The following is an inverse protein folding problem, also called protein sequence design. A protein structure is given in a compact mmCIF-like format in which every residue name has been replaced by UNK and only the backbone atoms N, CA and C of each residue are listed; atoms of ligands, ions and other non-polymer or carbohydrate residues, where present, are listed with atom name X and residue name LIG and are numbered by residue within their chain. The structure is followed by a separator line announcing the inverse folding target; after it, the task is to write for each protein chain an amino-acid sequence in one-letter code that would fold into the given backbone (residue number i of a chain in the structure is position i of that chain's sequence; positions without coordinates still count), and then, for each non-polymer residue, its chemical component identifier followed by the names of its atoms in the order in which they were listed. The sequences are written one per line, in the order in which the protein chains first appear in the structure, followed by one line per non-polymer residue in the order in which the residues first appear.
data_IF_969024894358
#
_entry.id   IF_969024894358
#
_cell.length_a   1.000
_cell.length_b   1.000
_cell.length_c   1.000
_cell.angle_alpha   90.00
_cell.angle_beta   90.00
_cell.angle_gamma   90.00
#
_symmetry.space_group_name_H-M   'P 1'
#
loop_
_entity.id
_entity.type
_entity.pdbx_description
1 polymer ?
#
# COMPACT_ATOMS: atom_id res chain seq x y z
N UNK A 1 5.22 -59.15 -77.68
CA UNK A 1 5.19 -58.02 -77.56
C UNK A 1 4.01 -56.82 -77.17
N UNK A 2 3.13 -57.46 -76.80
CA UNK A 2 1.90 -56.53 -75.96
C UNK A 2 1.58 -56.67 -74.82
N UNK A 3 2.39 -57.36 -73.78
CA UNK A 3 2.22 -57.69 -72.31
C UNK A 3 2.94 -56.31 -71.61
N UNK A 4 4.14 -56.11 -72.50
CA UNK A 4 4.73 -54.91 -71.68
C UNK A 4 4.79 -53.47 -71.67
N UNK A 5 3.46 -53.25 -72.64
CA UNK A 5 3.06 -51.86 -72.86
C UNK A 5 1.63 -51.62 -71.60
N UNK A 6 1.38 -52.97 -71.38
CA UNK A 6 0.03 -52.83 -70.13
C UNK A 6 0.62 -53.07 -69.29
N UNK A 7 1.48 -53.27 -68.63
CA UNK A 7 1.80 -53.30 -67.10
C UNK A 7 2.92 -52.05 -67.06
N UNK A 8 3.06 -51.32 -68.08
CA UNK A 8 3.61 -49.89 -68.40
C UNK A 8 2.50 -48.57 -67.75
N UNK A 9 1.37 -49.28 -68.54
CA UNK A 9 0.11 -48.13 -68.34
C UNK A 9 -0.73 -48.75 -66.74
N UNK A 10 -0.60 -49.56 -66.81
CA UNK A 10 -0.81 -49.77 -64.93
C UNK A 10 -0.12 -49.29 -64.15
N UNK A 11 0.97 -49.64 -64.31
CA UNK A 11 2.00 -48.52 -63.45
C UNK A 11 1.84 -47.29 -63.36
N UNK A 12 1.60 -46.10 -64.34
CA UNK A 12 1.17 -44.97 -64.45
C UNK A 12 0.12 -44.60 -64.02
N UNK A 13 -0.79 -45.42 -64.16
CA UNK A 13 -2.40 -45.16 -63.67
C UNK A 13 -2.44 -45.48 -62.12
N UNK A 14 -1.62 -46.63 -61.56
CA UNK A 14 -1.10 -46.19 -60.14
C UNK A 14 -0.85 -44.70 -59.69
N UNK A 15 0.47 -44.52 -60.29
CA UNK A 15 1.14 -43.20 -59.84
C UNK A 15 0.44 -41.73 -60.24
N UNK A 16 -0.70 -41.81 -61.04
CA UNK A 16 -1.55 -40.98 -61.48
C UNK A 16 -2.66 -41.09 -60.27
N UNK A 17 -3.20 -41.84 -59.64
CA UNK A 17 -3.88 -42.49 -58.43
C UNK A 17 -3.87 -42.05 -57.64
N UNK A 18 -2.47 -42.04 -57.19
CA UNK A 18 -1.81 -41.46 -56.29
C UNK A 18 -1.37 -40.14 -55.95
N UNK A 19 -1.19 -39.76 -57.04
CA UNK A 19 -0.60 -38.21 -57.21
C UNK A 19 -1.89 -37.39 -56.68
N UNK A 20 -2.75 -37.71 -57.72
CA UNK A 20 -4.48 -37.30 -57.26
C UNK A 20 -4.66 -37.17 -55.75
N UNK A 21 -4.36 -38.43 -55.00
CA UNK A 21 -4.89 -38.66 -54.13
C UNK A 21 -4.09 -37.61 -52.88
N UNK A 22 -3.18 -37.93 -53.23
CA UNK A 22 -1.89 -36.96 -52.34
C UNK A 22 -1.87 -35.37 -52.45
N UNK A 23 -2.45 -34.51 -54.00
CA UNK A 23 -2.67 -33.37 -53.86
C UNK A 23 -4.28 -32.86 -53.50
N UNK A 24 -5.47 -34.06 -53.12
CA UNK A 24 -6.39 -33.79 -52.41
C UNK A 24 -6.24 -33.79 -51.00
N UNK A 25 -5.14 -34.47 -50.54
CA UNK A 25 -4.94 -34.54 -48.86
C UNK A 25 -3.61 -33.23 -48.93
N UNK A 26 -3.07 -32.77 -49.45
CA UNK A 26 -2.19 -31.58 -49.63
C UNK A 26 -3.15 -30.32 -49.04
N UNK A 27 -4.15 -30.33 -50.47
CA UNK A 27 -5.15 -29.13 -50.20
C UNK A 27 -6.34 -29.51 -48.98
N UNK A 28 -6.52 -30.29 -48.17
CA UNK A 28 -7.46 -30.76 -47.70
C UNK A 28 -6.13 -29.89 -46.50
N UNK A 29 -5.33 -30.38 -45.93
CA UNK A 29 -4.43 -30.20 -45.26
C UNK A 29 -4.17 -28.56 -45.47
N UNK A 30 -3.67 -27.99 -46.26
CA UNK A 30 -3.51 -26.75 -46.47
C UNK A 30 -4.62 -25.70 -45.75
N UNK A 31 -5.78 -26.08 -46.52
CA UNK A 31 -7.89 -25.38 -45.64
C UNK A 31 -7.29 -25.62 -44.58
N UNK A 32 -7.24 -26.65 -43.77
CA UNK A 32 -7.16 -26.74 -42.36
C UNK A 32 -6.37 -25.68 -41.74
N UNK A 33 -4.90 -26.01 -41.90
CA UNK A 33 -3.80 -24.78 -41.88
C UNK A 33 -4.38 -23.21 -41.56
N UNK A 34 -4.96 -22.69 -43.06
CA UNK A 34 -5.38 -21.54 -42.96
C UNK A 34 -7.03 -21.57 -42.01
N UNK A 35 -7.64 -22.60 -41.37
CA UNK A 35 -8.81 -22.44 -40.64
C UNK A 35 -8.11 -22.09 -39.24
N UNK A 36 -7.05 -22.89 -39.00
CA UNK A 36 -6.15 -22.95 -37.56
C UNK A 36 -5.77 -21.60 -37.71
N UNK A 37 -5.01 -21.11 -38.55
CA UNK A 37 -4.16 -19.51 -38.59
C UNK A 37 -5.53 -18.45 -38.19
N UNK A 38 -6.54 -18.73 -39.09
CA UNK A 38 -7.44 -17.45 -38.84
C UNK A 38 -8.73 -17.55 -37.41
N UNK A 39 -8.52 -18.85 -37.19
CA UNK A 39 -8.94 -19.40 -35.61
C UNK A 39 -8.21 -18.38 -34.76
N UNK A 40 -6.57 -19.07 -34.71
CA UNK A 40 -5.23 -18.62 -33.83
C UNK A 40 -5.50 -16.93 -33.99
N UNK A 41 -5.65 -16.20 -34.95
CA UNK A 41 -5.40 -14.63 -35.20
C UNK A 41 -6.55 -14.35 -34.21
N UNK A 42 -8.23 -14.98 -34.26
CA UNK A 42 -9.06 -14.30 -33.69
C UNK A 42 -9.12 -14.43 -32.02
N UNK A 43 -8.43 -15.81 -31.76
CA UNK A 43 -8.71 -15.98 -30.19
C UNK A 43 -7.51 -15.33 -29.91
N UNK A 44 -6.21 -14.97 -30.71
CA UNK A 44 -5.41 -13.82 -29.88
C UNK A 44 -5.94 -12.56 -29.88
N UNK A 45 -6.97 -12.21 -30.97
CA UNK A 45 -7.43 -10.35 -31.12
C UNK A 45 -8.63 -10.79 -29.68
N UNK A 46 -9.33 -11.89 -29.65
CA UNK A 46 -10.25 -12.29 -28.36
C UNK A 46 -9.60 -11.81 -27.21
N UNK A 47 -8.26 -12.62 -26.95
CA UNK A 47 -7.50 -12.28 -25.93
C UNK A 47 -6.89 -11.21 -25.62
N UNK A 48 -6.44 -10.69 -26.63
CA UNK A 48 -5.83 -9.16 -26.75
C UNK A 48 -6.90 -8.01 -26.02
N UNK A 49 -7.83 -8.16 -26.74
CA UNK A 49 -9.24 -7.19 -26.41
C UNK A 49 -9.93 -7.28 -25.16
N UNK A 50 -9.44 -9.02 -24.68
CA UNK A 50 -9.88 -9.14 -22.71
C UNK A 50 -8.51 -8.34 -22.21
N UNK A 51 -8.95 -7.14 -22.11
CA UNK A 51 -8.69 -6.48 -21.04
C UNK A 51 -9.86 -7.22 -20.19
N UNK A 52 -10.61 -8.06 -19.96
CA UNK A 52 -11.14 -8.36 -19.02
C UNK A 52 -11.14 -7.71 -17.33
N UNK A 53 -11.66 -6.96 -17.16
CA UNK A 53 -11.84 -6.82 -16.13
C UNK A 53 -11.80 -8.05 -14.50
N UNK A 54 -11.20 -8.95 -15.06
CA UNK A 54 -11.80 -10.06 -14.34
C UNK A 54 -9.93 -10.42 -13.52
N UNK A 55 -9.17 -9.32 -14.16
CA UNK A 55 -7.88 -9.42 -13.82
C UNK A 55 -7.29 -8.00 -12.70
N UNK A 56 -8.71 -7.49 -12.78
CA UNK A 56 -8.85 -6.26 -11.66
C UNK A 56 -9.26 -6.81 -9.99
N UNK A 57 -8.47 -6.21 -9.43
CA UNK A 57 -8.83 -6.46 -8.06
C UNK A 57 -9.75 -5.80 -7.31
N UNK A 58 -10.24 -4.60 -7.12
CA UNK A 58 -10.75 -3.36 -7.09
C UNK A 58 -12.29 -3.39 -7.40
N UNK A 59 -12.74 -3.98 -6.54
CA UNK A 59 -14.45 -4.06 -6.99
C UNK A 59 -14.99 -3.09 -7.87
N UNK A 60 -14.85 -1.92 -6.84
CA UNK A 60 -15.40 -0.41 -7.80
C UNK A 60 -14.74 -0.18 -8.87
N UNK A 61 -13.78 -0.19 -8.91
CA UNK A 61 -12.80 -0.23 -10.38
C UNK A 61 -13.48 -0.65 -11.64
N UNK A 62 -13.11 -2.41 -10.99
CA UNK A 62 -13.98 -3.27 -11.79
C UNK A 62 -15.61 -2.45 -12.61
N UNK A 63 -16.23 -2.94 -11.07
CA UNK A 63 -17.65 -2.15 -11.60
C UNK A 63 -17.70 -0.80 -12.57
N UNK A 64 -17.11 0.47 -12.19
CA UNK A 64 -16.92 1.37 -13.04
C UNK A 64 -16.46 0.69 -14.55
N UNK A 65 -15.09 0.28 -14.81
CA UNK A 65 -14.57 0.25 -15.90
C UNK A 65 -16.01 -1.31 -17.07
N UNK A 66 -16.74 -2.30 -16.41
CA UNK A 66 -17.72 -2.55 -17.03
C UNK A 66 -18.71 -1.95 -17.50
N UNK A 67 -19.14 -0.80 -16.87
CA UNK A 67 -19.77 0.23 -17.74
C UNK A 67 -19.57 1.03 -18.63
N UNK A 68 -18.06 0.67 -19.42
CA UNK A 68 -17.36 1.48 -19.84
C UNK A 68 -16.68 1.18 -21.28
N UNK A 69 -17.18 -0.46 -21.34
CA UNK A 69 -16.80 -1.24 -22.42
C UNK A 69 -16.65 -0.23 -23.66
N UNK A 70 -17.51 0.44 -24.25
CA UNK A 70 -17.48 0.88 -25.54
C UNK A 70 -16.83 2.51 -25.43
N UNK A 71 -16.15 2.59 -24.36
CA UNK A 71 -16.02 4.57 -23.86
C UNK A 71 -14.76 4.34 -24.68
N UNK A 72 -14.38 5.82 -25.22
CA UNK A 72 -12.95 6.19 -25.68
C UNK A 72 -11.96 5.76 -24.47
N UNK A 73 -10.54 5.28 -24.60
CA UNK A 73 -9.82 4.80 -23.57
C UNK A 73 -9.34 6.06 -22.83
N UNK A 74 -9.82 7.33 -23.18
CA UNK A 74 -9.17 8.27 -22.32
C UNK A 74 -10.17 8.80 -21.19
N UNK A 75 -11.34 8.13 -21.52
CA UNK A 75 -12.69 8.58 -20.62
C UNK A 75 -12.27 7.34 -19.89
N UNK A 76 -11.86 6.01 -19.91
CA UNK A 76 -12.05 5.21 -19.36
C UNK A 76 -10.79 5.26 -18.43
N UNK A 77 -10.02 6.21 -18.65
CA UNK A 77 -8.63 6.39 -17.76
C UNK A 77 -9.14 6.98 -16.50
N UNK A 78 -9.65 8.06 -17.20
CA UNK A 78 -10.48 9.18 -16.65
C UNK A 78 -11.00 8.68 -15.11
N UNK A 79 -12.00 7.52 -15.85
CA UNK A 79 -12.94 7.48 -14.81
C UNK A 79 -11.70 6.36 -13.53
N UNK A 80 -10.94 5.58 -13.85
CA UNK A 80 -10.01 4.94 -12.86
C UNK A 80 -9.73 5.91 -12.27
N UNK A 81 -9.15 6.96 -12.82
CA UNK A 81 -8.17 8.10 -11.75
C UNK A 81 -9.52 8.32 -10.93
N UNK A 82 -10.71 8.56 -11.39
CA UNK A 82 -11.53 9.39 -9.91
C UNK A 82 -12.16 8.17 -9.04
N UNK A 83 -11.95 6.99 -9.57
CA UNK A 83 -11.84 5.90 -8.41
C UNK A 83 -10.82 5.82 -7.12
N UNK A 84 -9.39 5.97 -8.04
CA UNK A 84 -8.32 6.78 -6.71
C UNK A 84 -8.36 7.30 -6.20
N UNK A 85 -9.07 8.46 -6.83
CA UNK A 85 -8.82 9.90 -5.70
C UNK A 85 -10.32 9.88 -5.03
N UNK A 86 -11.56 9.08 -4.89
CA UNK A 86 -12.23 8.68 -4.29
C UNK A 86 -12.06 7.84 -2.55
N UNK A 87 -11.05 6.02 -3.34
CA UNK A 87 -10.47 5.69 -2.09
C UNK A 87 -9.25 6.43 -1.29
N UNK A 88 -9.00 7.22 -2.38
CA UNK A 88 -7.74 7.90 -1.44
C UNK A 88 -8.79 9.03 -0.51
N UNK A 89 -9.51 9.44 -0.95
CA UNK A 89 -10.40 10.34 0.03
C UNK A 89 -11.03 9.63 1.37
N UNK A 90 -11.22 8.57 1.05
CA UNK A 90 -12.19 7.81 2.03
C UNK A 90 -10.59 7.25 2.85
N UNK A 91 -10.02 6.95 2.33
CA UNK A 91 -8.90 6.07 3.09
C UNK A 91 -8.23 7.70 4.43
N UNK A 92 -7.86 8.96 3.93
CA UNK A 92 -7.54 9.68 4.52
C UNK A 92 -8.28 9.93 5.60
N UNK A 93 -9.62 10.54 5.87
CA UNK A 93 -10.72 10.19 6.47
C UNK A 93 -11.17 11.80 6.10
N UNK A 94 -10.88 13.13 7.19
CA UNK A 94 -11.54 13.97 7.24
C UNK A 94 -10.31 14.84 6.30
N UNK A 95 -9.84 14.54 5.24
CA UNK A 95 -9.13 15.37 4.69
C UNK A 95 -10.65 16.52 4.03
N UNK A 96 -9.37 17.79 3.26
CA UNK A 96 -10.77 19.16 3.32
C UNK A 96 -11.29 18.24 1.77
N UNK A 97 -12.65 18.85 1.52
CA UNK A 97 -13.27 18.14 0.58
C UNK A 97 -12.62 18.52 -0.74
N UNK A 98 -12.52 19.83 -0.64
CA UNK A 98 -11.42 20.65 -1.62
C UNK A 98 -10.36 20.85 -2.46
N UNK A 99 -9.36 19.48 -1.77
CA UNK A 99 -8.51 18.85 -2.43
C UNK A 99 -8.85 17.83 -3.01
N UNK A 100 -7.80 18.18 -4.44
CA UNK A 100 -8.20 17.74 -5.81
C UNK A 100 -6.59 16.92 -6.35
N UNK A 101 -6.22 16.02 -7.03
CA UNK A 101 -5.31 15.18 -7.59
C UNK A 101 -3.99 15.70 -6.72
N UNK A 102 -2.79 16.01 -6.76
CA UNK A 102 -1.49 16.35 -5.62
C UNK A 102 -1.86 16.39 -4.39
N UNK A 103 -2.86 17.43 -4.30
CA UNK A 103 -3.32 17.99 -2.87
C UNK A 103 -3.61 17.15 -2.14
N UNK A 104 -4.71 16.38 -2.59
CA UNK A 104 -5.20 15.15 -1.60
C UNK A 104 -3.92 14.20 -1.21
N UNK A 105 -3.23 14.05 -2.27
CA UNK A 105 -2.45 12.65 -2.22
C UNK A 105 -1.20 13.31 -1.13
N UNK A 106 -0.94 14.45 -0.63
CA UNK A 106 -0.25 15.48 -0.18
C UNK A 106 -0.75 15.02 1.68
N UNK A 107 -1.80 15.81 1.64
CA UNK A 107 -2.62 15.68 2.66
C UNK A 107 -3.05 14.15 2.94
N UNK A 108 -2.79 13.62 2.52
CA UNK A 108 -2.80 12.13 2.95
C UNK A 108 -1.57 11.48 3.47
N UNK A 109 -1.19 11.61 2.58
CA UNK A 109 0.53 11.06 2.92
C UNK A 109 1.61 11.72 3.44
N UNK A 110 1.50 12.69 3.48
CA UNK A 110 2.45 13.65 4.21
C UNK A 110 3.05 13.23 5.72
N UNK A 111 4.79 13.08 5.52
CA UNK A 111 5.00 12.83 6.67
C UNK A 111 5.25 12.96 7.88
N UNK A 112 4.62 14.06 8.72
CA UNK A 112 4.15 15.02 9.41
C UNK A 112 2.52 14.42 9.84
N UNK A 113 2.22 15.09 8.69
CA UNK A 113 0.43 15.65 9.07
C UNK A 113 -0.52 14.33 8.46
N UNK A 114 0.39 13.67 7.35
CA UNK A 114 -0.81 12.85 6.64
C UNK A 114 -1.43 11.46 7.45
N UNK A 115 -3.19 11.62 6.91
CA UNK A 115 -3.86 10.61 7.83
C UNK A 115 -3.05 9.18 7.76
N UNK A 116 -2.73 8.68 6.86
CA UNK A 116 -2.51 7.46 6.90
C UNK A 116 -1.06 6.99 6.33
N UNK A 117 -0.53 6.06 7.33
CA UNK A 117 1.02 5.46 7.49
C UNK A 117 1.30 4.04 7.16
N UNK A 118 2.31 4.21 5.94
CA UNK A 118 2.44 2.75 5.16
C UNK A 118 3.88 2.17 6.03
N UNK A 119 4.61 2.75 6.58
CA UNK A 119 6.06 2.90 7.63
C UNK A 119 6.24 4.03 8.53
N UNK A 120 6.75 3.65 9.43
CA UNK A 120 7.26 4.68 10.27
C UNK A 120 8.58 4.91 10.09
N UNK A 121 9.11 4.56 9.29
CA UNK A 121 10.74 5.11 8.35
C UNK A 121 10.36 5.94 7.35
N UNK A 122 10.72 7.80 7.38
CA UNK A 122 10.47 8.68 7.09
C UNK A 122 10.68 8.41 5.17
N UNK A 123 11.61 7.84 5.03
CA UNK A 123 12.68 7.37 3.62
C UNK A 123 11.17 6.46 2.39
N UNK A 124 10.77 5.78 3.29
CA UNK A 124 9.47 4.45 2.98
C UNK A 124 8.37 5.24 2.78
N UNK A 125 7.93 5.69 3.47
CA UNK A 125 6.89 6.61 3.65
C UNK A 125 6.85 7.87 2.48
N UNK A 126 7.90 8.31 2.25
CA UNK A 126 7.91 9.41 1.35
C UNK A 126 8.02 8.58 0.01
N UNK A 127 8.11 7.45 0.06
CA UNK A 127 8.95 6.36 -1.65
C UNK A 127 6.97 6.65 -1.54
N UNK A 128 6.46 5.93 -0.82
CA UNK A 128 4.32 5.84 -1.14
C UNK A 128 3.74 6.55 -1.37
N UNK A 129 4.28 8.50 -1.14
CA UNK A 129 3.70 9.49 -1.01
C UNK A 129 4.23 9.88 -2.69
N UNK A 130 5.69 9.46 -3.02
CA UNK A 130 6.03 9.65 -4.35
C UNK A 130 4.93 8.83 -5.47
N UNK A 131 5.09 7.56 -5.04
CA UNK A 131 4.12 6.93 -5.87
C UNK A 131 2.72 7.03 -6.34
N UNK A 132 1.95 7.20 -5.21
CA UNK A 132 0.61 7.89 -5.48
C UNK A 132 0.75 9.59 -6.65
N UNK A 133 1.55 10.31 -5.90
CA UNK A 133 1.82 11.80 -6.42
C UNK A 133 1.86 11.61 -7.90
N UNK A 134 2.91 10.46 -8.36
CA UNK A 134 2.91 10.31 -9.33
C UNK A 134 2.19 10.07 -10.56
N UNK A 135 1.49 8.97 -10.05
CA UNK A 135 0.10 8.18 -10.84
C UNK A 135 -0.72 9.34 -11.09
N UNK A 136 -1.25 10.46 -9.69
CA UNK A 136 -2.28 11.53 -9.96
C UNK A 136 -1.60 12.01 -11.27
N UNK A 137 -0.28 13.16 -11.15
CA UNK A 137 0.28 13.49 -11.98
C UNK A 137 0.29 13.10 -13.70
N UNK A 138 0.81 11.55 -13.67
CA UNK A 138 1.17 11.15 -14.99
C UNK A 138 -0.03 10.63 -15.26
N UNK A 139 -1.11 9.74 -14.91
CA UNK A 139 -1.57 8.66 -14.97
C UNK A 139 -3.63 9.72 -15.17
N UNK A 140 -3.77 10.34 -13.99
CA UNK A 140 -4.54 10.51 -14.05
C UNK A 140 -4.91 12.44 -14.55
N UNK A 141 -4.00 13.41 -14.79
CA UNK A 141 -4.32 14.97 -14.61
C UNK A 141 -4.29 14.76 -16.23
N UNK A 142 -3.50 14.52 -17.80
CA UNK A 142 -3.65 14.31 -18.70
C UNK A 142 -4.61 14.22 -19.19
N UNK A 143 -5.54 12.91 -19.05
CA UNK A 143 -6.99 12.92 -19.47
C UNK A 143 -8.13 13.70 -19.17
N UNK A 144 -7.39 14.47 -17.97
CA UNK A 144 -8.35 15.48 -17.50
C UNK A 144 -8.30 16.93 -18.04
N UNK A 145 -7.17 17.31 -18.40
CA UNK A 145 -7.09 18.43 -19.09
C UNK A 145 -6.95 18.66 -20.52
N UNK A 146 -6.54 17.08 -21.33
CA UNK A 146 -6.65 17.33 -22.70
C UNK A 146 -7.13 15.58 -23.19
N UNK A 147 -7.42 16.02 -24.31
CA UNK A 147 -7.69 14.65 -25.25
C UNK A 147 -6.64 13.93 -25.99
N UNK A 148 -6.35 12.55 -25.16
CA UNK A 148 -5.08 11.54 -25.48
C UNK A 148 -5.74 10.43 -26.45
N UNK A 149 -5.49 10.59 -27.45
CA UNK A 149 -5.46 8.71 -28.02
C UNK A 149 -3.94 8.04 -27.63
N UNK A 150 -4.53 7.11 -26.40
CA UNK A 150 -4.06 6.14 -25.95
C UNK A 150 -3.64 5.37 -27.21
N UNK A 151 -2.64 4.69 -26.99
CA UNK A 151 -2.23 3.40 -27.40
C UNK A 151 -3.27 2.24 -26.28
N UNK A 152 -3.66 1.34 -26.87
CA UNK A 152 -4.87 0.36 -25.98
C UNK A 152 -3.80 -0.25 -24.88
N UNK A 153 -2.80 -0.99 -25.41
CA UNK A 153 -1.78 -1.43 -24.16
C UNK A 153 -1.01 -0.39 -23.34
N UNK A 154 -1.07 0.20 -23.86
CA UNK A 154 -0.68 1.34 -22.41
C UNK A 154 -1.57 2.11 -21.94
N UNK A 155 -3.17 2.14 -22.14
CA UNK A 155 -4.04 2.45 -20.96
C UNK A 155 -4.29 1.47 -20.41
N UNK A 156 -4.41 -0.12 -20.79
CA UNK A 156 -4.45 -1.40 -20.12
C UNK A 156 -3.21 -1.12 -18.60
N UNK A 157 -2.38 -0.86 -18.76
CA UNK A 157 -0.71 -1.02 -18.26
C UNK A 157 -1.42 0.02 -17.31
N UNK A 158 -1.65 1.32 -17.34
CA UNK A 158 -2.27 2.46 -16.60
C UNK A 158 -3.11 2.08 -15.60
N UNK A 159 -4.08 1.52 -16.69
CA UNK A 159 -5.49 0.77 -15.67
C UNK A 159 -4.76 -0.19 -14.40
N UNK A 160 -3.77 -1.08 -14.66
CA UNK A 160 -3.98 -2.17 -13.97
C UNK A 160 -2.83 -1.44 -12.77
N UNK A 161 -1.70 -0.30 -13.16
CA UNK A 161 -1.16 0.49 -12.08
C UNK A 161 -2.02 1.33 -10.97
N UNK A 162 -3.40 1.52 -11.59
CA UNK A 162 -4.80 2.32 -10.49
C UNK A 162 -4.96 0.99 -9.60
N UNK A 163 -5.13 0.11 -10.59
CA UNK A 163 -5.48 -1.07 -9.54
C UNK A 163 -4.88 -1.50 -8.28
N UNK A 164 -3.19 -1.41 -8.81
CA UNK A 164 -1.95 -1.91 -7.84
C UNK A 164 -2.46 -1.24 -6.70
N UNK A 165 -2.24 0.10 -7.15
CA UNK A 165 -2.24 1.24 -6.17
C UNK A 165 -3.56 1.06 -5.28
N UNK A 166 -4.80 0.77 -5.26
CA UNK A 166 -5.73 0.57 -4.94
C UNK A 166 -5.96 -0.51 -3.45
N UNK A 167 -5.16 -1.57 -4.12
CA UNK A 167 -5.06 -3.06 -3.55
C UNK A 167 -4.01 -1.95 -2.12
N UNK A 168 -3.24 -1.58 -2.16
CA UNK A 168 -1.79 -1.20 -1.88
C UNK A 168 -2.53 0.30 -0.63
N UNK A 169 -3.58 1.09 -1.19
CA UNK A 169 -3.87 1.75 -0.44
C UNK A 169 -4.64 1.09 0.68
N UNK A 170 -5.58 0.10 0.56
CA UNK A 170 -5.72 -1.12 1.51
C UNK A 170 -4.89 -1.12 3.05
N UNK A 171 -3.79 -1.35 2.94
CA UNK A 171 -2.45 -1.83 3.26
C UNK A 171 -2.18 -0.31 4.27
N UNK A 172 -2.86 0.48 4.33
CA UNK A 172 -2.16 1.59 4.92
C UNK A 172 -2.66 2.06 6.07
N UNK A 173 -2.61 2.46 7.31
CA UNK A 173 -3.06 2.51 8.86
C UNK A 173 -3.26 3.78 9.12
N UNK A 174 -4.10 3.74 9.59
CA UNK A 174 -4.73 5.90 10.20
C UNK A 174 -3.42 6.09 10.94
N UNK A 175 -2.47 7.30 10.47
CA UNK A 175 -2.10 7.85 11.57
C UNK A 175 -3.08 7.97 13.03
N UNK A 176 -2.50 7.22 13.99
CA UNK A 176 -3.09 8.01 15.20
C UNK A 176 -2.92 9.29 16.09
N UNK A 177 -3.49 10.65 15.98
CA UNK A 177 -3.81 11.79 16.51
C UNK A 177 -2.55 11.73 17.70
N UNK A 178 -2.04 13.15 17.77
CA UNK A 178 -1.35 13.51 19.13
C UNK A 178 -2.62 13.73 20.46
N UNK A 179 -3.77 13.85 20.05
CA UNK A 179 -4.69 13.85 20.47
C UNK A 179 -5.74 12.82 21.32
N UNK A 180 -5.65 11.81 20.03
CA UNK A 180 -5.69 9.90 20.57
C UNK A 180 -4.91 9.43 21.40
N UNK A 181 -3.21 9.42 20.74
CA UNK A 181 -2.68 9.27 21.59
C UNK A 181 -2.43 10.13 23.13
N UNK A 182 -2.86 11.02 23.37
CA UNK A 182 -2.89 11.93 24.76
C UNK A 182 -3.99 11.03 25.54
N UNK A 183 -5.33 10.73 25.00
CA UNK A 183 -6.36 10.24 25.72
C UNK A 183 -6.17 8.71 25.57
N UNK A 184 -5.31 8.11 24.76
CA UNK A 184 -4.56 6.74 25.32
C UNK A 184 -3.74 6.50 26.48
N UNK A 185 -3.05 7.75 26.30
CA UNK A 185 -2.10 7.77 27.77
C UNK A 185 -2.71 8.32 28.90
N UNK A 186 -4.12 9.06 28.95
CA UNK A 186 -4.51 8.77 29.98
C UNK A 186 -5.75 7.84 30.24
N UNK A 187 -6.00 6.95 29.18
CA UNK A 187 -6.43 5.48 29.73
C UNK A 187 -5.37 4.90 30.35
N UNK A 188 -4.11 5.03 29.81
CA UNK A 188 -2.91 3.92 30.20
C UNK A 188 -2.96 4.18 31.82
N UNK A 189 -2.70 5.90 32.02
CA UNK A 189 -2.88 5.86 33.46
C UNK A 189 -3.48 5.90 34.66
N UNK A 190 -4.81 5.86 34.10
CA UNK A 190 -6.22 5.50 34.93
C UNK A 190 -6.33 4.08 35.14
N UNK A 191 -6.19 3.31 34.27
CA UNK A 191 -6.14 1.76 34.01
C UNK A 191 -5.98 0.84 35.64
N UNK A 192 -5.02 1.50 36.32
CA UNK A 192 -4.54 0.72 37.25
C UNK A 192 -3.89 2.32 38.60
N UNK A 193 -4.34 1.82 40.14
CA UNK A 193 -3.29 3.22 40.70
C UNK A 193 -2.04 3.36 40.58
N UNK A 194 -1.80 4.24 40.21
CA UNK A 194 0.28 4.56 39.76
C UNK A 194 0.42 4.30 41.38
N UNK A 195 2.21 3.69 41.46
CA UNK A 195 2.61 3.09 42.57
C UNK A 195 3.65 4.56 42.99
N UNK A 196 3.92 4.99 44.20
CA UNK A 196 4.70 5.85 44.86
C UNK A 196 5.85 6.29 43.42
N UNK A 197 6.61 5.08 43.38
CA UNK A 197 7.65 4.71 42.54
C UNK A 197 7.15 5.32 41.04
N UNK A 198 6.16 5.09 40.55
CA UNK A 198 5.78 5.93 39.16
C UNK A 198 5.72 7.23 39.20
N UNK A 199 5.11 7.72 40.22
CA UNK A 199 4.55 9.02 40.61
C UNK A 199 5.82 10.09 40.64
N UNK A 200 6.42 9.90 41.61
CA UNK A 200 7.88 10.19 41.63
C UNK A 200 8.94 9.88 40.31
N UNK A 201 9.21 8.56 39.74
CA UNK A 201 9.47 8.94 38.29
C UNK A 201 9.00 9.87 37.45
N UNK A 202 7.68 10.16 37.08
CA UNK A 202 6.81 10.96 36.41
C UNK A 202 7.47 12.70 36.96
N UNK A 203 7.40 12.82 38.16
CA UNK A 203 7.87 13.89 39.24
C UNK A 203 8.79 14.33 38.40
N UNK A 204 10.29 13.80 38.64
CA UNK A 204 12.02 13.70 38.95
C UNK A 204 11.87 14.11 36.88
N UNK A 205 11.10 13.44 36.25
CA UNK A 205 10.97 13.43 34.97
C UNK A 205 10.48 14.91 34.27
N UNK A 206 9.28 15.13 34.50
CA UNK A 206 8.98 16.62 34.66
C UNK A 206 9.79 17.51 34.89
N UNK A 207 10.37 17.85 36.01
CA UNK A 207 11.63 18.69 36.61
C UNK A 207 12.28 18.78 36.01
N UNK A 208 12.97 17.69 35.20
CA UNK A 208 14.47 17.85 34.25
C UNK A 208 13.52 18.27 32.66
N UNK A 209 12.64 18.66 32.54
CA UNK A 209 12.04 19.16 31.59
C UNK A 209 12.97 18.15 30.36
N UNK A 210 13.20 19.41 29.33
CA UNK A 210 14.20 18.87 28.33
C UNK A 210 15.00 17.96 27.88
N UNK A 211 15.78 18.51 29.26
CA UNK A 211 17.40 17.87 29.45
C UNK A 211 16.97 16.10 30.02
N UNK A 212 15.75 15.96 30.50
CA UNK A 212 16.05 14.41 30.64
C UNK A 212 16.97 13.95 32.02
N UNK A 213 16.89 12.67 31.87
CA UNK A 213 17.97 12.53 32.99
C UNK A 213 18.59 11.00 32.60
N UNK A 214 19.65 10.58 32.88
CA UNK A 214 20.06 9.31 32.90
C UNK A 214 19.38 8.18 33.85
N UNK A 215 19.65 7.06 33.54
CA UNK A 215 19.58 5.33 34.67
C UNK A 215 20.25 6.17 35.76
N UNK A 216 21.64 6.48 35.79
CA UNK A 216 22.17 7.05 37.03
C UNK A 216 21.62 7.70 38.27
N UNK A 217 20.90 9.23 37.01
CA UNK A 217 20.61 10.43 37.80
C UNK A 217 19.33 10.10 38.22
N UNK A 218 18.31 9.50 37.76
CA UNK A 218 16.93 8.69 38.11
C UNK A 218 17.06 7.66 39.20
N UNK A 219 18.13 7.07 38.97
CA UNK A 219 18.03 5.64 40.39
C UNK A 219 18.43 7.18 41.47
N UNK A 220 19.62 7.96 41.65
CA UNK A 220 20.06 8.87 42.80
C UNK A 220 19.04 9.62 42.70
N UNK A 221 17.93 10.34 41.98
CA UNK A 221 17.26 10.93 42.08
C UNK A 221 15.94 11.00 43.31
N UNK A 222 15.81 9.36 42.99
CA UNK A 222 14.96 8.48 43.40
C UNK A 222 15.05 8.06 44.54
N UNK A 223 16.05 7.86 45.00
CA UNK A 223 16.45 6.91 46.42
C UNK A 223 16.44 5.60 46.17
N UNK A 224 16.33 4.87 44.90
CA UNK A 224 16.65 3.69 44.47
C UNK A 224 17.67 2.91 43.54
N UNK A 225 17.79 1.36 43.79
CA UNK A 225 18.63 0.95 43.19
C UNK A 225 18.49 1.18 41.41
N UNK A 226 19.32 0.85 40.29
CA UNK A 226 19.66 0.72 39.07
C UNK A 226 18.24 -0.66 39.13
N UNK A 227 18.76 -1.62 39.34
CA UNK A 227 17.48 -2.88 39.30
C UNK A 227 16.09 -2.32 39.48
N UNK A 228 16.45 -1.64 40.49
CA UNK A 228 14.49 -1.51 41.23
C UNK A 228 13.80 -0.39 40.18
N UNK A 229 15.07 0.89 39.48
CA UNK A 229 14.45 1.30 38.31
C UNK A 229 14.22 0.79 37.35
N UNK A 230 14.75 -0.20 36.38
CA UNK A 230 14.58 -1.54 35.85
C UNK A 230 13.34 -2.35 35.83
N UNK A 231 12.99 -2.71 37.19
CA UNK A 231 11.69 -3.36 37.51
C UNK A 231 10.51 -2.26 37.41
N UNK A 232 10.36 -1.00 38.08
CA UNK A 232 9.79 0.39 37.56
C UNK A 232 9.41 0.23 36.21
N UNK A 233 10.52 0.68 35.09
CA UNK A 233 10.69 1.11 33.73
C UNK A 233 9.78 -0.30 33.15
N UNK A 234 10.27 -1.48 33.78
CA UNK A 234 9.71 -2.34 33.37
C UNK A 234 8.16 -2.89 33.37
N UNK A 235 7.05 -2.55 34.00
CA UNK A 235 6.37 -2.73 34.83
C UNK A 235 5.09 -1.54 34.12
N UNK A 236 5.84 -0.31 33.80
CA UNK A 236 5.52 0.47 32.92
C UNK A 236 5.13 0.17 31.23
N UNK A 237 6.54 -0.40 31.04
CA UNK A 237 6.57 -1.06 29.73
C UNK A 237 4.83 -2.06 29.73
N UNK A 238 5.32 -2.99 30.27
CA UNK A 238 3.86 -3.97 30.37
C UNK A 238 2.42 -3.01 30.54
N UNK A 239 2.48 -1.90 31.38
CA UNK A 239 1.71 -0.96 31.20
C UNK A 239 1.11 -0.39 29.90
N UNK A 240 1.67 0.28 29.26
CA UNK A 240 1.70 0.62 27.81
C UNK A 240 1.19 -0.57 26.87
N UNK A 241 1.86 -1.69 26.71
CA UNK A 241 1.65 -3.09 25.90
C UNK A 241 0.43 -3.16 25.59
N UNK A 242 -0.11 -3.53 27.02
CA UNK A 242 -1.73 -3.33 27.45
C UNK A 242 -2.77 -2.19 27.25
N UNK A 243 -2.19 -1.64 26.82
CA UNK A 243 -3.51 -0.47 26.77
C UNK A 243 -3.59 0.26 24.98
N UNK A 244 -4.99 0.11 24.67
CA UNK A 244 -5.44 0.58 23.41
C UNK A 244 -4.82 1.89 22.87
N UNK A 245 -4.03 1.92 21.38
CA UNK A 245 -4.17 3.21 21.58
C UNK A 245 -2.40 3.69 21.60
N UNK A 246 -1.82 2.89 22.11
CA UNK A 246 -0.10 3.25 22.46
C UNK A 246 0.55 1.99 22.38
N UNK A 247 1.01 1.75 20.84
CA UNK A 247 1.52 1.18 19.89
C UNK A 247 3.20 0.72 19.55
N UNK A 248 3.69 1.26 20.51
CA UNK A 248 5.75 1.43 20.16
C UNK A 248 5.48 0.24 20.47
N UNK A 249 6.59 -0.58 19.34
CA UNK A 249 7.16 -1.83 19.89
C UNK A 249 8.79 -1.73 20.84
N UNK A 250 8.82 -0.43 21.04
CA UNK A 250 9.90 -0.04 21.85
C UNK A 250 9.37 0.02 23.14
N UNK A 251 8.38 -0.45 23.76
CA UNK A 251 7.48 -0.43 25.09
C UNK A 251 7.44 0.81 25.71
N UNK A 252 8.42 1.20 26.73
CA UNK A 252 8.08 2.85 27.33
C UNK A 252 8.30 4.31 26.16
N UNK A 253 8.50 3.71 24.64
CA UNK A 253 9.06 4.90 23.93
C UNK A 253 8.02 5.44 23.23
N UNK A 254 6.70 5.04 23.41
CA UNK A 254 5.62 6.05 23.32
C UNK A 254 5.28 7.49 24.47
N UNK A 255 5.51 7.16 25.37
CA UNK A 255 5.76 7.99 26.30
C UNK A 255 7.17 8.62 26.98
N UNK A 256 7.91 8.13 26.68
CA UNK A 256 9.42 8.77 27.00
C UNK A 256 10.50 8.85 25.71
N UNK A 257 11.22 9.73 25.59
CA UNK A 257 12.25 10.34 24.46
C UNK A 257 13.55 9.76 25.02
N UNK A 258 14.22 8.21 24.51
CA UNK A 258 15.39 7.48 24.70
C UNK A 258 16.12 7.93 24.01
N UNK A 259 17.67 8.79 24.17
CA UNK A 259 18.33 8.82 23.61
C UNK A 259 19.75 8.32 24.56
N UNK A 260 20.91 7.87 23.71
CA UNK A 260 22.16 7.77 24.17
C UNK A 260 22.68 8.75 24.80
N UNK A 261 23.25 9.02 25.92
CA UNK A 261 24.34 9.74 26.95
C UNK A 261 25.56 9.91 26.68
N UNK A 262 26.60 11.05 27.04
CA UNK A 262 28.07 10.82 26.43
C UNK A 262 28.62 9.69 28.07
N UNK A 263 28.02 9.17 28.63
CA UNK A 263 28.89 8.61 29.44
C UNK A 263 28.22 6.67 29.09
N UNK A 264 27.52 6.99 28.05
CA UNK A 264 26.73 5.87 27.73
C UNK A 264 25.82 4.95 27.98
N UNK A 265 24.86 5.95 29.25
CA UNK A 265 23.86 5.19 29.42
C UNK A 265 22.72 5.99 28.52
N UNK A 266 21.46 5.09 29.05
CA UNK A 266 20.38 6.11 27.97
C UNK A 266 19.50 6.88 29.22
N UNK A 267 19.27 8.02 28.66
CA UNK A 267 18.64 9.19 29.21
C UNK A 267 17.15 8.86 28.52
N UNK A 268 16.40 9.21 29.74
CA UNK A 268 14.99 9.31 29.34
C UNK A 268 14.33 10.49 29.62
N UNK A 269 13.41 11.44 28.76
CA UNK A 269 12.53 12.55 28.90
C UNK A 269 11.59 12.05 28.59
N UNK A 270 10.30 13.21 29.36
CA UNK A 270 9.26 12.66 29.08
C UNK A 270 8.93 13.55 27.55
N UNK A 271 7.95 12.53 26.64
CA UNK A 271 7.27 12.93 25.97
C UNK A 271 6.04 14.67 26.24
N UNK A 272 5.90 15.43 25.02
CA UNK A 272 4.79 16.24 25.56
C UNK A 272 3.50 15.84 25.41
N UNK A 273 3.30 14.25 24.94
CA UNK A 273 2.10 13.64 24.78
C UNK A 273 1.88 13.10 26.67
N UNK A 274 2.58 12.67 27.23
CA UNK A 274 2.80 12.19 28.33
C UNK A 274 2.48 13.42 29.58
N UNK A 275 3.60 14.36 29.29
CA UNK A 275 3.46 15.74 30.14
C UNK A 275 1.83 16.48 30.29
N UNK A 276 1.22 16.41 29.13
CA UNK A 276 -0.07 16.66 28.87
C UNK A 276 -1.00 15.46 29.61
N UNK A 277 -1.26 14.48 29.52
CA UNK A 277 -1.93 13.54 29.99
C UNK A 277 -1.27 13.30 31.87
N UNK A 278 -0.09 13.36 32.29
CA UNK A 278 -0.25 13.92 33.45
C UNK A 278 -1.12 15.31 34.15
N UNK A 279 -0.66 16.25 33.26
CA UNK A 279 -1.56 17.40 34.17
C UNK A 279 -2.57 17.51 34.09
N UNK A 280 -3.51 16.84 32.91
CA UNK A 280 -4.96 16.29 32.76
C UNK A 280 -5.40 15.79 33.93
N UNK A 281 -4.34 14.57 34.47
CA UNK A 281 -5.03 14.11 35.61
C UNK A 281 -4.57 14.41 37.13
N UNK A 282 -4.00 15.71 36.79
CA UNK A 282 -3.24 16.25 38.30
C UNK A 282 -2.45 15.46 39.20
N UNK A 283 -1.72 14.41 38.28
CA UNK A 283 -0.67 13.91 38.37
C UNK A 283 0.11 14.69 39.03
N UNK A 284 1.34 15.11 38.21
CA UNK A 284 1.72 16.29 38.73
C UNK A 284 0.94 17.82 38.35
N UNK A 285 1.62 18.81 38.81
CA UNK A 285 1.42 20.30 38.89
C UNK A 285 1.69 21.04 37.64
#
# INVERSE_FOLDING_TARGET
MPKDSQLVNSILQVFTDYEETWDAKLRDKAEQIRQLEQQVAQLESELLEAVTPDDIIDEALKDRLLKLKSAPLDTTLREAGVVLESRLRKAGGDVDKTLTGVHLVDAVFNLEKGRLIFSDHPTEQEGIRMLFRGAIQFVRNPPMHKLIDYQEGAAKTLIRLIDSLLVLLEEGKPRITDKEKIESTRLMLKRRPLSKGQRLLFQMLAQAGDVGMTNSELSEAMGISRPSLGGLLGALGYRITHTQGLTSSTGIGDIFAITPAENGELRYQIRPILLQALKAEKIIP
#
